data_IF_850550145294
#
_entry.id   IF_850550145294
#
_cell.length_a   1.000
_cell.length_b   1.000
_cell.length_c   1.000
_cell.angle_alpha   90.00
_cell.angle_beta   90.00
_cell.angle_gamma   90.00
#
_symmetry.space_group_name_H-M   'P 1'
#
loop_
_entity.id
_entity.type
_entity.pdbx_description
1 polymer ?
#
# COMPACT_ATOMS: atom_id res chain seq x y z
N UNK A 1 -28.00 -18.36 -36.32
CA UNK A 1 -26.73 -17.51 -35.74
C UNK A 1 -26.88 -16.53 -35.01
N UNK A 2 -27.48 -16.36 -33.96
CA UNK A 2 -27.47 -15.42 -33.44
C UNK A 2 -26.74 -14.66 -32.32
N UNK A 3 -25.39 -14.10 -32.31
CA UNK A 3 -24.14 -13.37 -31.36
C UNK A 3 -24.68 -12.11 -32.08
N UNK A 4 -25.02 -11.21 -31.24
CA UNK A 4 -25.26 -10.11 -30.91
C UNK A 4 -25.24 -9.38 -29.15
N UNK A 5 -24.10 -9.17 -28.88
CA UNK A 5 -23.64 -8.29 -27.59
C UNK A 5 -23.45 -9.30 -26.93
N UNK A 6 -22.59 -10.48 -26.60
CA UNK A 6 -22.78 -11.24 -25.24
C UNK A 6 -21.10 -10.84 -24.81
N UNK A 7 -20.60 -10.11 -23.87
CA UNK A 7 -19.61 -9.82 -22.97
C UNK A 7 -20.56 -10.78 -22.18
N UNK A 8 -19.21 -11.93 -22.09
CA UNK A 8 -19.38 -13.07 -21.14
C UNK A 8 -19.23 -12.65 -19.54
N UNK A 9 -20.41 -13.55 -18.81
CA UNK A 9 -20.14 -13.07 -17.83
C UNK A 9 -18.95 -12.98 -16.66
N UNK A 10 -18.34 -13.95 -17.56
CA UNK A 10 -16.93 -14.29 -17.01
C UNK A 10 -15.69 -12.90 -16.69
N UNK A 11 -15.89 -12.63 -18.34
CA UNK A 11 -14.93 -11.40 -18.71
C UNK A 11 -15.50 -10.19 -17.68
N UNK A 12 -16.53 -9.79 -17.57
CA UNK A 12 -17.01 -8.84 -16.63
C UNK A 12 -15.76 -9.03 -15.22
N UNK A 13 -16.89 -10.35 -14.71
CA UNK A 13 -16.26 -10.66 -13.38
C UNK A 13 -14.62 -10.17 -13.24
N UNK A 14 -13.67 -10.49 -14.08
CA UNK A 14 -12.54 -10.57 -14.00
C UNK A 14 -11.98 -9.03 -14.46
N UNK A 15 -12.78 -8.58 -15.19
CA UNK A 15 -12.24 -6.82 -15.35
C UNK A 15 -12.88 -6.58 -14.29
N UNK A 16 -13.64 -6.51 -13.37
CA UNK A 16 -14.26 -6.13 -12.05
C UNK A 16 -13.42 -5.76 -11.18
N UNK A 17 -12.99 -7.50 -10.92
CA UNK A 17 -11.99 -7.60 -9.71
C UNK A 17 -10.48 -6.71 -10.30
N UNK A 18 -10.10 -6.71 -11.13
CA UNK A 18 -8.80 -5.88 -11.74
C UNK A 18 -8.91 -4.59 -11.70
N UNK A 19 -10.29 -3.33 -11.35
CA UNK A 19 -10.62 -2.62 -11.64
C UNK A 19 -10.59 -2.46 -9.95
N UNK A 20 -11.03 -3.27 -9.49
CA UNK A 20 -10.95 -3.26 -7.59
C UNK A 20 -9.61 -3.33 -6.98
N UNK A 21 -8.97 -4.27 -7.93
CA UNK A 21 -7.49 -4.63 -7.35
C UNK A 21 -6.86 -3.11 -7.68
N UNK A 22 -6.55 -2.30 -8.72
CA UNK A 22 -6.00 -1.72 -9.39
C UNK A 22 -6.22 -0.01 -8.09
N UNK A 23 -8.01 -0.38 -7.69
CA UNK A 23 -8.29 0.89 -6.87
C UNK A 23 -7.69 1.03 -5.42
N UNK A 24 -7.45 -0.46 -4.99
CA UNK A 24 -6.92 -0.73 -3.96
C UNK A 24 -5.67 -0.36 -3.51
N UNK A 25 -4.61 -1.40 -4.62
CA UNK A 25 -3.01 -0.32 -4.85
C UNK A 25 -2.81 1.04 -5.07
N UNK A 26 -3.66 1.72 -5.35
CA UNK A 26 -3.74 3.10 -6.06
C UNK A 26 -4.21 3.70 -4.45
N UNK A 27 -4.96 3.10 -3.64
CA UNK A 27 -5.13 3.69 -2.37
C UNK A 27 -4.20 3.41 -1.61
N UNK A 28 -3.51 2.14 -1.25
CA UNK A 28 -2.34 2.15 -0.72
C UNK A 28 -1.88 3.21 -0.91
N UNK A 29 -0.78 3.30 -2.26
CA UNK A 29 -0.05 4.01 -2.25
C UNK A 29 -0.05 5.46 -2.10
N UNK A 30 -1.46 6.12 -1.80
CA UNK A 30 -1.79 7.34 -1.81
C UNK A 30 -1.73 7.43 -0.36
N UNK A 31 -2.39 6.29 0.40
CA UNK A 31 -2.02 6.68 2.21
C UNK A 31 0.06 6.51 2.52
N UNK A 32 0.58 5.70 1.59
CA UNK A 32 1.69 6.14 1.83
C UNK A 32 2.64 7.35 1.91
N UNK A 33 1.60 8.00 0.72
CA UNK A 33 2.57 9.27 0.13
C UNK A 33 1.99 10.29 1.18
N UNK A 34 0.84 10.16 1.68
CA UNK A 34 0.01 11.08 3.03
C UNK A 34 0.98 10.92 3.91
N UNK A 35 0.95 9.54 4.69
CA UNK A 35 2.03 9.11 5.70
C UNK A 35 3.12 9.89 5.61
N UNK A 36 4.00 9.82 4.44
CA UNK A 36 5.39 10.58 4.45
C UNK A 36 5.19 12.14 4.34
N UNK A 37 4.01 12.94 3.91
CA UNK A 37 3.92 13.92 4.12
C UNK A 37 3.60 14.43 5.46
N UNK A 38 2.59 13.83 5.97
CA UNK A 38 2.87 14.07 7.79
C UNK A 38 3.82 13.96 8.52
N UNK A 39 4.65 12.98 8.26
CA UNK A 39 5.76 12.64 8.87
C UNK A 39 6.90 14.18 8.60
N UNK A 40 6.70 14.56 7.04
CA UNK A 40 7.77 15.70 7.19
C UNK A 40 6.96 16.70 7.86
N UNK A 41 5.72 17.31 7.98
CA UNK A 41 5.14 18.48 8.71
C UNK A 41 5.31 18.08 10.02
N UNK A 42 5.07 17.02 11.02
CA UNK A 42 5.44 16.83 11.83
C UNK A 42 7.27 16.93 12.14
N UNK A 43 8.47 17.11 11.78
CA UNK A 43 9.32 16.97 11.73
C UNK A 43 9.56 18.63 11.82
N UNK A 44 9.23 19.33 10.61
CA UNK A 44 9.00 20.75 10.54
C UNK A 44 8.12 21.84 12.07
N UNK A 45 7.33 20.96 12.04
CA UNK A 45 6.51 21.59 13.24
C UNK A 45 7.26 21.36 14.82
N UNK A 46 7.84 20.10 14.57
CA UNK A 46 9.07 19.71 16.17
C UNK A 46 10.40 21.03 16.15
N UNK A 47 11.04 20.72 14.98
CA UNK A 47 12.11 21.59 14.98
C UNK A 47 12.29 22.75 14.59
N UNK A 48 10.85 23.05 13.82
CA UNK A 48 10.58 24.82 13.46
C UNK A 48 10.33 25.60 14.72
N UNK A 49 9.35 24.56 15.95
CA UNK A 49 9.08 25.43 16.60
C UNK A 49 10.36 26.28 17.86
N UNK A 50 11.70 24.50 17.82
CA UNK A 50 12.65 25.39 18.60
C UNK A 50 13.68 26.36 18.11
N UNK A 51 13.74 26.03 16.99
CA UNK A 51 14.42 27.17 16.00
C UNK A 51 13.88 28.55 16.44
N UNK A 52 12.69 28.61 16.36
CA UNK A 52 11.56 30.29 16.04
C UNK A 52 11.44 30.71 17.57
N UNK A 53 12.30 29.29 18.72
CA UNK A 53 11.99 29.77 20.41
C UNK A 53 10.41 30.49 20.79
N UNK A 54 9.58 29.24 20.20
CA UNK A 54 8.59 29.20 20.53
C UNK A 54 8.62 28.35 21.91
N UNK A 55 7.74 28.95 22.97
CA UNK A 55 7.58 28.24 24.25
C UNK A 55 6.72 26.50 24.04
N UNK A 56 6.72 25.87 24.79
CA UNK A 56 6.22 24.36 24.27
C UNK A 56 4.50 24.25 24.50
N UNK A 57 3.93 25.62 25.36
CA UNK A 57 2.47 25.47 25.14
C UNK A 57 1.97 25.98 23.74
N UNK A 58 2.22 26.56 23.49
CA UNK A 58 1.78 27.54 21.88
C UNK A 58 2.05 26.30 20.95
N UNK A 59 1.20 26.12 20.24
CA UNK A 59 1.18 25.10 19.01
C UNK A 59 0.61 23.80 20.04
N UNK A 60 0.96 23.24 20.98
CA UNK A 60 0.79 21.23 21.36
C UNK A 60 -0.30 20.82 20.57
N UNK A 61 -1.85 21.39 20.83
CA UNK A 61 -2.83 20.80 20.30
C UNK A 61 -2.92 20.80 19.01
N UNK A 62 -2.05 21.72 18.02
CA UNK A 62 -1.82 21.18 16.83
C UNK A 62 -1.10 19.45 16.67
N UNK A 63 0.34 19.69 17.64
CA UNK A 63 0.86 18.43 17.14
C UNK A 63 0.05 17.46 17.80
N UNK A 64 -0.85 17.72 18.87
CA UNK A 64 -1.26 16.55 19.48
C UNK A 64 -2.45 16.01 17.52
N UNK A 65 -3.25 16.55 17.36
CA UNK A 65 -4.25 16.68 16.11
C UNK A 65 -3.45 16.28 15.23
N UNK A 66 -2.39 16.25 14.98
CA UNK A 66 -1.22 16.03 13.79
C UNK A 66 -0.97 14.55 14.18
N UNK A 67 -0.47 14.12 15.52
CA UNK A 67 -0.21 12.73 16.05
C UNK A 67 -1.32 11.61 16.00
N UNK A 68 -2.49 12.41 15.98
CA UNK A 68 -3.63 11.68 16.23
C UNK A 68 -4.24 11.18 14.41
N UNK A 69 -3.87 12.30 13.22
CA UNK A 69 -3.98 12.43 12.24
C UNK A 69 -3.20 10.98 11.75
N UNK A 70 -1.86 11.18 11.90
CA UNK A 70 -0.38 9.90 11.59
C UNK A 70 -1.39 8.63 12.14
N UNK A 71 -1.61 8.44 13.13
CA UNK A 71 -2.14 7.26 14.21
C UNK A 71 -3.07 6.86 13.08
N UNK A 72 -4.38 7.07 12.80
CA UNK A 72 -5.62 7.38 11.99
C UNK A 72 -4.83 6.49 10.44
N UNK A 73 -4.08 7.15 9.73
CA UNK A 73 -4.35 7.20 8.47
C UNK A 73 -2.70 6.05 8.29
N UNK A 74 -1.83 5.25 9.43
CA UNK A 74 -0.87 4.12 9.72
C UNK A 74 -2.32 3.10 9.65
N UNK A 75 -3.68 3.37 10.09
CA UNK A 75 -4.73 2.27 10.59
C UNK A 75 -5.47 2.16 9.62
N UNK A 76 -5.87 3.39 8.79
CA UNK A 76 -6.29 3.05 7.11
C UNK A 76 -5.57 2.16 6.15
N UNK A 77 -4.06 2.31 5.97
CA UNK A 77 -3.49 1.69 5.44
C UNK A 77 -3.19 0.11 5.98
N UNK A 78 -3.27 0.04 7.08
CA UNK A 78 -3.48 -1.49 7.78
C UNK A 78 -4.68 -1.95 7.38
N UNK A 79 -5.83 -1.22 6.87
CA UNK A 79 -7.49 -2.15 6.64
C UNK A 79 -7.27 -1.66 5.25
N UNK A 80 -6.63 -1.21 4.54
CA UNK A 80 -6.57 -1.15 3.16
C UNK A 80 -5.91 -2.40 2.79
N UNK A 81 -4.75 -2.48 3.23
CA UNK A 81 -4.06 -3.40 2.75
C UNK A 81 -4.75 -4.81 3.28
N UNK A 82 -5.28 -4.86 4.17
CA UNK A 82 -5.86 -6.46 4.84
C UNK A 82 -7.50 -6.34 3.90
N UNK A 83 -7.88 -5.42 3.41
CA UNK A 83 -8.94 -5.99 1.96
C UNK A 83 -8.46 -6.43 0.58
N UNK A 84 -7.44 -5.82 0.40
CA UNK A 84 -6.73 -5.90 -0.73
C UNK A 84 -6.09 -7.47 -0.36
N UNK A 85 -5.96 -8.11 0.61
CA UNK A 85 -5.44 -9.53 0.77
C UNK A 85 -6.80 -10.48 0.81
N UNK A 86 -7.99 -9.61 1.20
CA UNK A 86 -9.24 -10.53 1.17
C UNK A 86 -9.61 -10.39 -0.20
N UNK A 87 -9.69 -9.33 -1.11
CA UNK A 87 -9.95 -9.64 -2.36
C UNK A 87 -9.01 -10.50 -2.90
N UNK A 88 -7.84 -10.92 -2.78
CA UNK A 88 -6.90 -11.69 -3.33
C UNK A 88 -7.27 -12.99 -2.98
N UNK A 89 -7.65 -13.44 -1.95
CA UNK A 89 -8.04 -14.91 -1.07
C UNK A 89 -9.61 -15.67 -1.64
N UNK A 90 -10.79 -14.15 -1.90
CA UNK A 90 -11.85 -14.46 -2.43
C UNK A 90 -11.72 -14.78 -4.00
N UNK A 91 -11.32 -14.13 -4.78
CA UNK A 91 -11.07 -13.93 -6.14
C UNK A 91 -9.83 -15.52 -6.72
N UNK A 92 -9.32 -16.01 -5.56
CA UNK A 92 -8.77 -17.55 -5.76
C UNK A 92 -9.76 -18.27 -5.36
N UNK A 93 -10.87 -18.55 -4.62
CA UNK A 93 -11.70 -18.83 -4.08
C UNK A 93 -12.46 -18.92 -5.17
N UNK A 94 -13.11 -18.36 -6.03
CA UNK A 94 -13.95 -17.93 -7.52
C UNK A 94 -13.51 -18.18 -8.50
N UNK A 95 -12.21 -18.50 -8.43
CA UNK A 95 -11.35 -18.85 -9.78
C UNK A 95 -11.22 -17.45 -10.68
N UNK A 96 -11.42 -16.43 -9.94
CA UNK A 96 -10.73 -15.20 -11.02
C UNK A 96 -9.79 -13.94 -11.32
N UNK A 97 -9.48 -14.63 -12.01
CA UNK A 97 -8.42 -13.83 -12.21
C UNK A 97 -8.03 -12.28 -11.96
N UNK A 98 -7.36 -11.15 -11.61
CA UNK A 98 -7.17 -10.21 -11.36
C UNK A 98 -5.80 -9.50 -12.22
N UNK A 99 -5.56 -8.86 -12.63
CA UNK A 99 -4.11 -7.90 -12.81
C UNK A 99 -3.94 -6.92 -11.68
N UNK A 100 -2.42 -7.17 -10.79
CA UNK A 100 -2.32 -5.95 -10.01
C UNK A 100 -1.44 -5.20 -10.80
N UNK A 101 -1.56 -3.80 -11.19
CA UNK A 101 -0.72 -3.12 -11.74
C UNK A 101 0.59 -3.43 -11.13
N UNK A 102 1.86 -3.34 -11.81
CA UNK A 102 3.29 -3.93 -11.47
C UNK A 102 3.87 -2.55 -11.02
N UNK A 103 3.55 -2.00 -9.10
CA UNK A 103 4.05 -1.26 -8.39
C UNK A 103 5.94 -0.84 -8.69
N UNK A 104 6.05 0.26 -9.12
CA UNK A 104 7.16 1.05 -9.63
C UNK A 104 8.56 0.69 -8.94
N UNK A 105 8.06 -0.01 -7.64
CA UNK A 105 9.15 -0.29 -6.38
C UNK A 105 8.82 -1.92 -6.18
N UNK A 106 7.71 -2.66 -6.55
CA UNK A 106 7.98 -4.08 -5.76
C UNK A 106 7.04 -4.07 -4.66
N UNK A 107 6.06 -3.29 -4.33
CA UNK A 107 5.15 -3.05 -3.58
C UNK A 107 5.17 -5.01 -3.12
N UNK A 108 4.09 -5.20 -1.57
CA UNK A 108 4.15 -6.48 -1.11
C UNK A 108 3.46 -7.28 -1.90
N UNK A 109 2.78 -6.98 -2.77
CA UNK A 109 1.88 -7.96 -3.41
C UNK A 109 2.38 -7.99 -4.78
N UNK A 110 2.96 -8.78 -4.75
CA UNK A 110 3.69 -8.87 -6.30
C UNK A 110 2.99 -10.65 -6.50
N UNK A 111 1.84 -10.69 -6.85
CA UNK A 111 1.61 -12.24 -7.49
C UNK A 111 0.30 -12.59 -7.88
N UNK A 112 0.08 -13.37 -8.63
CA UNK A 112 0.70 -14.16 -9.00
C UNK A 112 0.26 -13.78 -10.89
N UNK A 113 1.49 -13.76 -11.20
CA UNK A 113 2.03 -14.39 -12.97
C UNK A 113 1.49 -15.34 -12.87
N UNK A 114 0.37 -16.45 -13.32
CA UNK A 114 0.83 -17.65 -13.87
C UNK A 114 1.90 -17.97 -14.48
N UNK A 115 3.13 -19.16 -13.62
CA UNK A 115 3.87 -19.88 -13.72
C UNK A 115 3.38 -21.02 -14.22
N UNK A 116 3.29 -21.44 -15.13
CA UNK A 116 3.06 -23.02 -16.07
C UNK A 116 3.75 -23.94 -15.55
N UNK A 117 3.23 -25.16 -15.23
CA UNK A 117 4.30 -25.57 -14.26
C UNK A 117 5.49 -26.71 -15.30
N UNK A 118 6.33 -26.09 -15.15
CA UNK A 118 7.91 -26.82 -15.53
C UNK A 118 8.79 -25.85 -15.01
N UNK A 119 9.83 -26.22 -14.58
CA UNK A 119 11.30 -26.32 -14.97
C UNK A 119 12.00 -25.88 -13.33
N UNK A 120 12.22 -27.08 -13.03
CA UNK A 120 13.39 -27.17 -11.90
C UNK A 120 14.75 -26.16 -11.76
N UNK A 121 15.17 -25.46 -10.50
CA UNK A 121 16.67 -25.12 -10.30
C UNK A 121 16.71 -23.98 -8.96
N UNK A 122 17.09 -24.04 -8.39
CA UNK A 122 18.70 -23.65 -7.27
C UNK A 122 17.85 -22.88 -6.51
N UNK A 123 17.59 -23.57 -4.88
CA UNK A 123 17.52 -22.17 -3.99
C UNK A 123 19.00 -21.74 -3.44
N UNK A 124 19.10 -20.48 -3.73
CA UNK A 124 19.78 -19.82 -2.26
C UNK A 124 19.73 -18.40 -1.34
N UNK A 125 19.38 -18.71 -0.26
CA UNK A 125 18.58 -18.40 0.58
C UNK A 125 19.96 -17.32 0.95
N UNK A 126 19.77 -15.77 0.59
CA UNK A 126 20.34 -14.05 1.49
C UNK A 126 19.19 -13.67 2.13
N UNK A 127 19.95 -13.70 3.46
CA UNK A 127 19.51 -13.59 4.87
C UNK A 127 19.38 -11.64 5.07
N UNK A 128 17.97 -11.10 5.83
CA UNK A 128 18.31 -9.54 5.36
C UNK A 128 19.14 -8.78 6.71
N UNK A 129 20.40 -8.38 6.15
CA UNK A 129 20.91 -7.12 7.12
C UNK A 129 20.83 -5.83 7.29
N UNK A 130 20.29 -5.91 8.75
CA UNK A 130 19.49 -4.55 8.98
C UNK A 130 20.50 -3.78 9.49
N UNK A 131 20.86 -2.62 9.32
CA UNK A 131 21.31 -1.39 9.76
C UNK A 131 20.50 -0.21 9.28
N UNK A 132 20.14 0.55 10.55
CA UNK A 132 20.08 1.84 10.69
C UNK A 132 21.21 2.71 10.84
N UNK A 133 21.77 3.39 9.80
CA UNK A 133 22.74 4.12 9.96
C UNK A 133 22.35 5.65 9.84
N UNK A 134 22.30 5.59 12.11
CA UNK A 134 22.32 6.94 12.59
C UNK A 134 23.73 7.08 12.49
N UNK A 135 23.42 8.91 12.19
CA UNK A 135 24.53 9.43 12.01
C UNK A 135 24.30 11.07 13.21
N UNK A 136 24.55 10.49 14.57
CA UNK A 136 24.98 12.09 15.16
C UNK A 136 26.23 12.57 14.93
N UNK A 137 26.10 13.61 15.36
CA UNK A 137 27.25 14.87 15.52
C UNK A 137 27.75 15.64 14.18
#
# INVERSE_FOLDING_TARGET
MTQRNGVSIMDTKHAFASIVAANLNASELAADRQLAQLGITLTDLASGRAAAGFAAGPGQAGLDHLAEAIALTITARRSLVAAHDSLARDARRMRVTWTEPKAPNGGPHAGPLEKDPEGTGGGETTKPTGRLATVAN
#
